data_IF_991307663873
#
_entry.id   IF_991307663873
#
_cell.length_a   1.000
_cell.length_b   1.000
_cell.length_c   1.000
_cell.angle_alpha   90.00
_cell.angle_beta   90.00
_cell.angle_gamma   90.00
#
_symmetry.space_group_name_H-M   'P 1'
#
loop_
_entity.id
_entity.type
_entity.pdbx_description
1 polymer ?
#
# COMPACT_ATOMS: atom_id res chain seq x y z
N UNK A 1 15.90 20.99 -1.96
CA UNK A 1 15.46 19.88 -2.83
C UNK A 1 14.24 18.73 -2.85
N UNK A 2 13.51 18.38 -3.70
CA UNK A 2 12.08 17.79 -4.01
C UNK A 2 12.61 16.46 -3.26
N UNK A 3 11.73 15.79 -2.25
CA UNK A 3 12.25 14.89 -1.22
C UNK A 3 11.35 13.49 -2.48
N UNK A 4 12.11 12.85 -3.25
CA UNK A 4 12.00 11.83 -4.65
C UNK A 4 11.51 10.36 -4.06
N UNK A 5 10.94 10.71 -2.82
CA UNK A 5 10.82 9.46 -1.87
C UNK A 5 9.52 9.48 -1.40
N UNK A 6 8.92 10.39 -1.37
CA UNK A 6 7.47 10.49 -1.24
C UNK A 6 6.78 10.00 -1.52
N UNK A 7 5.70 8.69 -1.36
CA UNK A 7 4.99 8.38 -1.73
C UNK A 7 3.57 8.48 -1.17
N UNK A 8 2.74 9.22 -2.48
CA UNK A 8 0.54 9.27 -1.51
C UNK A 8 0.02 8.50 -1.95
N UNK A 9 -0.50 7.90 -1.51
CA UNK A 9 -1.40 7.01 -1.55
C UNK A 9 -2.83 6.70 -0.95
N UNK A 10 -3.55 6.31 -1.25
CA UNK A 10 -5.17 6.02 -0.16
C UNK A 10 -5.06 4.45 -0.45
N UNK A 11 -5.56 3.61 0.61
CA UNK A 11 -5.69 1.88 0.56
C UNK A 11 -7.52 2.12 1.49
N UNK A 12 -8.56 1.70 0.43
CA UNK A 12 -9.60 1.83 0.74
C UNK A 12 -10.54 0.25 0.40
N UNK A 13 -11.88 0.00 1.58
CA UNK A 13 -12.90 -0.84 0.95
C UNK A 13 -13.60 0.14 0.65
N UNK A 14 -13.87 -0.80 -0.88
CA UNK A 14 -15.53 -0.21 -1.54
C UNK A 14 -16.42 -1.09 -1.28
N UNK A 15 -17.72 -0.45 -1.35
CA UNK A 15 -19.08 -1.39 -1.91
C UNK A 15 -19.30 -2.16 -2.73
N UNK A 16 -18.64 -1.93 -3.47
CA UNK A 16 -18.37 -1.98 -5.32
C UNK A 16 -17.77 -2.19 -6.04
N UNK A 17 -16.82 -3.09 -6.25
CA UNK A 17 -15.34 -2.43 -7.26
C UNK A 17 -16.04 -2.89 -8.53
N UNK A 18 -16.71 -3.27 -8.81
CA UNK A 18 -17.46 -3.60 -10.41
C UNK A 18 -17.38 -2.64 -11.17
N UNK A 19 -17.96 -0.98 -10.81
CA UNK A 19 -18.01 0.44 -11.97
C UNK A 19 -17.01 1.15 -12.04
N UNK A 20 -15.51 0.45 -10.97
CA UNK A 20 -14.46 0.94 -10.66
C UNK A 20 -13.82 0.33 -11.91
N UNK A 21 -13.50 -1.49 -12.43
CA UNK A 21 -13.27 -1.67 -13.39
C UNK A 21 -13.78 -1.73 -14.38
N UNK A 22 -15.38 -1.53 -14.84
CA UNK A 22 -15.55 -1.12 -15.93
C UNK A 22 -14.96 0.21 -16.33
N UNK A 23 -15.00 1.21 -15.69
CA UNK A 23 -14.65 2.87 -15.58
C UNK A 23 -13.25 2.26 -16.51
N UNK A 24 -12.32 1.66 -15.87
CA UNK A 24 -10.58 1.45 -15.75
C UNK A 24 -10.59 0.59 -17.01
N UNK A 25 -11.54 -0.49 -17.43
CA UNK A 25 -11.19 -0.78 -18.71
C UNK A 25 -11.41 -0.39 -20.03
N UNK A 26 -12.49 0.53 -19.45
CA UNK A 26 -12.51 2.16 -21.33
C UNK A 26 -11.87 2.92 -20.73
N UNK A 27 -11.17 3.61 -20.03
CA UNK A 27 -10.56 5.00 -20.11
C UNK A 27 -9.28 4.65 -19.57
N UNK A 28 -8.96 3.55 -18.61
CA UNK A 28 -7.31 3.52 -17.70
C UNK A 28 -6.80 3.15 -19.20
N UNK A 29 -5.32 2.73 -18.86
CA UNK A 29 -4.31 2.10 -18.96
C UNK A 29 -4.00 0.86 -18.56
N UNK A 30 -4.21 -0.53 -18.69
CA UNK A 30 -4.03 -1.72 -18.23
C UNK A 30 -2.27 -1.94 -17.84
N UNK A 31 -1.80 -2.35 -16.77
CA UNK A 31 -0.54 -2.12 -16.64
C UNK A 31 -0.17 -3.95 -16.47
N UNK A 32 -0.59 -4.28 -15.43
CA UNK A 32 -0.40 -6.01 -15.13
C UNK A 32 -1.29 -6.68 -13.93
N UNK A 33 -1.99 -7.47 -14.35
CA UNK A 33 -2.16 -8.74 -12.91
C UNK A 33 -1.31 -9.26 -12.59
N UNK A 34 -0.93 -9.47 -11.54
CA UNK A 34 0.23 -10.29 -10.78
C UNK A 34 -0.27 -10.60 -9.39
N UNK A 35 0.37 -12.30 -9.24
CA UNK A 35 0.27 -12.40 -7.61
C UNK A 35 1.63 -12.14 -7.44
N UNK A 36 1.34 -12.11 -5.91
CA UNK A 36 2.77 -11.11 -4.95
C UNK A 36 2.59 -12.00 -3.70
N UNK A 37 3.46 -12.05 -2.91
CA UNK A 37 3.85 -12.25 -1.95
C UNK A 37 5.15 -11.26 -1.20
N UNK A 38 4.56 -10.09 0.03
CA UNK A 38 4.96 -9.81 0.49
C UNK A 38 5.51 -10.37 1.97
N UNK A 39 6.13 -10.25 2.43
CA UNK A 39 7.59 -10.63 3.59
C UNK A 39 7.80 -9.59 4.59
N UNK A 40 6.64 -9.45 4.87
CA UNK A 40 6.95 -8.22 6.31
C UNK A 40 8.04 -8.45 7.83
N UNK A 41 8.99 -7.50 8.08
CA UNK A 41 10.31 -7.72 9.02
C UNK A 41 10.20 -6.79 10.12
N UNK A 42 10.27 -6.78 11.43
CA UNK A 42 10.87 -6.22 12.26
C UNK A 42 12.81 -6.23 12.18
N UNK A 43 13.56 -5.66 13.28
CA UNK A 43 14.53 -5.30 13.01
C UNK A 43 14.89 -6.19 15.06
N UNK A 44 15.76 -6.74 15.05
CA UNK A 44 16.07 -7.16 16.03
C UNK A 44 15.88 -6.22 17.24
N UNK A 45 16.78 -5.42 17.72
CA UNK A 45 16.99 -4.57 18.90
C UNK A 45 15.83 -3.02 18.24
N UNK A 46 15.17 -3.26 17.81
CA UNK A 46 14.23 -1.67 17.24
C UNK A 46 12.62 -2.71 16.65
N UNK A 47 11.95 -2.76 17.89
CA UNK A 47 10.30 -3.58 17.16
C UNK A 47 9.49 -2.04 16.67
N UNK A 48 9.94 -2.50 15.09
CA UNK A 48 8.69 -1.67 14.56
C UNK A 48 7.45 -1.44 15.33
N UNK A 49 6.87 -2.65 15.79
CA UNK A 49 5.52 -2.65 16.18
C UNK A 49 5.65 -2.52 17.72
N UNK A 50 6.28 -1.43 18.68
CA UNK A 50 6.11 -1.11 20.02
C UNK A 50 5.03 0.14 19.49
N UNK A 51 5.20 1.12 19.05
CA UNK A 51 4.01 2.12 18.48
C UNK A 51 2.65 1.82 18.03
N UNK A 52 1.95 2.54 18.38
CA UNK A 52 0.88 2.53 17.70
C UNK A 52 0.28 4.60 17.26
N UNK A 53 0.42 4.58 15.81
CA UNK A 53 -0.04 3.92 14.77
C UNK A 53 1.37 2.93 14.23
N UNK A 54 1.40 2.15 13.57
CA UNK A 54 2.68 1.37 13.28
C UNK A 54 3.21 1.89 12.27
N UNK A 55 4.43 3.57 12.46
CA UNK A 55 4.42 4.01 11.66
C UNK A 55 5.54 2.81 10.45
N UNK A 56 6.58 2.37 11.03
CA UNK A 56 7.55 1.80 10.18
C UNK A 56 7.41 0.15 9.63
N UNK A 57 7.81 -0.13 8.37
CA UNK A 57 7.04 -1.43 7.48
C UNK A 57 8.49 -1.84 6.73
N UNK A 58 9.22 -2.99 7.01
CA UNK A 58 10.04 -3.59 6.16
C UNK A 58 9.61 -4.29 5.21
N UNK A 59 9.95 -4.74 4.11
CA UNK A 59 9.57 -5.56 3.33
C UNK A 59 9.75 -6.00 2.25
N UNK A 60 10.14 -7.79 1.95
CA UNK A 60 10.53 -8.28 0.69
C UNK A 60 9.51 -8.89 0.04
N UNK A 61 9.09 -8.09 -1.44
CA UNK A 61 8.36 -8.71 -2.22
C UNK A 61 8.77 -9.73 -3.35
N UNK A 62 8.07 -11.04 -3.26
CA UNK A 62 8.22 -11.56 -5.03
C UNK A 62 7.18 -11.08 -5.52
N UNK A 63 6.93 -10.75 -6.95
CA UNK A 63 6.14 -10.47 -7.78
C UNK A 63 6.58 -11.21 -9.05
N UNK A 64 6.48 -12.70 -8.93
CA UNK A 64 5.94 -13.95 -10.01
C UNK A 64 7.60 -13.90 -10.84
N UNK A 65 8.49 -13.99 -9.45
CA UNK A 65 9.98 -13.58 -10.10
C UNK A 65 10.66 -12.51 -10.06
N UNK A 66 9.37 -11.58 -9.59
CA UNK A 66 10.59 -10.01 -9.88
C UNK A 66 10.93 -9.69 -8.65
N UNK A 67 11.93 -9.84 -8.16
CA UNK A 67 11.85 -9.24 -6.57
C UNK A 67 12.41 -7.86 -6.17
N UNK A 68 11.99 -7.30 -5.02
CA UNK A 68 12.46 -6.12 -4.42
C UNK A 68 12.24 -5.55 -2.78
N UNK A 69 13.17 -4.74 -2.49
CA UNK A 69 12.90 -4.69 -1.06
C UNK A 69 13.18 -3.25 -1.22
N UNK A 70 11.99 -2.96 -0.10
CA UNK A 70 11.37 -2.01 0.58
C UNK A 70 11.28 -1.43 2.10
N UNK A 71 11.65 -0.43 2.15
CA UNK A 71 10.58 0.26 3.45
C UNK A 71 10.16 1.69 3.38
N UNK A 72 9.03 1.52 4.14
CA UNK A 72 8.33 2.67 4.45
C UNK A 72 8.33 3.25 5.13
N UNK A 73 8.05 4.94 5.56
CA UNK A 73 7.73 5.12 7.14
C UNK A 73 6.60 6.76 6.87
N UNK A 74 5.31 5.84 7.39
CA UNK A 74 4.12 6.83 7.16
C UNK A 74 3.95 7.63 8.39
N UNK A 75 3.99 9.21 7.66
CA UNK A 75 3.60 9.80 8.31
C UNK A 75 2.20 9.84 8.80
N UNK A 76 1.94 10.27 10.50
CA UNK A 76 0.51 10.56 11.04
C UNK A 76 0.29 11.75 11.34
N UNK A 77 -0.94 12.50 11.09
CA UNK A 77 -1.29 13.58 12.00
C UNK A 77 -1.14 12.83 13.33
N UNK A 78 -2.25 14.17 14.29
CA UNK A 78 -3.02 14.13 15.18
C UNK A 78 -3.73 13.66 15.51
N UNK A 79 -4.75 13.16 14.68
CA UNK A 79 -5.83 12.36 14.63
C UNK A 79 -5.71 10.58 14.05
N UNK A 80 -3.94 10.60 13.99
CA UNK A 80 -3.83 8.98 13.16
C UNK A 80 -3.94 8.97 12.11
N UNK A 81 -4.33 10.25 11.07
CA UNK A 81 -4.52 9.73 9.47
C UNK A 81 -3.29 9.81 9.14
N UNK A 82 -2.80 9.47 8.16
CA UNK A 82 -2.05 9.06 6.96
C UNK A 82 -2.07 9.81 5.53
N UNK A 83 -1.25 10.04 4.81
CA UNK A 83 -1.69 10.36 3.76
C UNK A 83 -0.62 10.23 2.47
N UNK A 84 0.87 10.02 3.21
CA UNK A 84 2.07 9.89 2.66
C UNK A 84 3.15 9.23 3.77
N UNK A 85 3.96 8.53 2.82
CA UNK A 85 4.88 7.69 3.64
C UNK A 85 6.73 8.62 2.78
N UNK A 86 7.65 8.05 3.56
CA UNK A 86 8.51 8.36 2.85
C UNK A 86 8.61 6.62 2.48
N UNK A 87 9.16 6.56 0.92
CA UNK A 87 9.34 5.06 0.77
C UNK A 87 10.71 4.84 0.07
N UNK A 88 11.93 4.35 0.00
CA UNK A 88 12.73 3.73 -0.12
C UNK A 88 12.11 2.21 -1.01
N UNK A 89 12.47 1.76 -2.41
CA UNK A 89 12.74 0.59 -2.57
C UNK A 89 13.83 0.48 -3.32
N UNK A 90 14.07 -0.61 -3.61
CA UNK A 90 15.27 -1.33 -4.80
C UNK A 90 14.69 -3.12 -4.97
N UNK A 91 14.83 -3.16 -6.47
CA UNK A 91 15.24 -4.08 -7.41
C UNK A 91 16.44 -5.21 -6.69
N UNK A 92 16.22 -6.44 -6.72
CA UNK A 92 16.53 -7.22 -5.70
C UNK A 92 17.02 -8.26 -7.22
N UNK A 93 17.93 -9.25 -7.80
CA UNK A 93 18.23 -10.35 -8.14
C UNK A 93 17.47 -11.37 -7.93
N UNK A 94 18.09 -11.40 -6.75
CA UNK A 94 17.64 -12.83 -5.84
C UNK A 94 17.30 -12.27 -4.58
N UNK A 95 16.15 -12.76 -3.86
CA UNK A 95 15.22 -12.58 -2.84
C UNK A 95 16.32 -13.85 -1.54
N UNK A 96 16.48 -14.36 -1.87
CA UNK A 96 17.05 -15.65 -0.65
C UNK A 96 18.25 -15.76 -0.28
N UNK A 97 19.72 -15.05 -0.87
CA UNK A 97 20.85 -14.51 0.26
C UNK A 97 19.95 -12.90 1.20
N UNK A 98 19.14 -12.07 0.55
CA UNK A 98 18.41 -11.05 1.71
C UNK A 98 17.72 -11.89 2.93
N UNK A 99 17.37 -12.93 2.75
CA UNK A 99 16.33 -13.62 3.66
C UNK A 99 17.52 -14.21 4.33
N UNK A 100 18.90 -14.85 4.11
CA UNK A 100 19.79 -14.99 4.42
C UNK A 100 20.59 -14.17 5.59
N UNK A 101 20.38 -12.86 5.15
CA UNK A 101 21.03 -11.91 5.71
C UNK A 101 20.46 -11.34 6.58
N UNK A 102 18.93 -10.99 6.82
CA UNK A 102 18.45 -11.14 7.39
C UNK A 102 18.08 -11.93 8.48
N UNK A 103 17.72 -13.25 8.70
CA UNK A 103 18.03 -14.40 9.35
C UNK A 103 19.36 -14.49 10.22
N UNK A 104 20.47 -13.99 9.88
CA UNK A 104 22.02 -13.92 10.44
C UNK A 104 21.68 -12.52 11.20
N UNK A 105 21.15 -11.60 10.82
CA UNK A 105 20.91 -10.46 11.56
C UNK A 105 19.89 -10.48 12.64
N UNK A 106 18.92 -11.32 12.70
CA UNK A 106 18.23 -11.88 13.82
C UNK A 106 17.26 -10.43 13.30
N UNK A 107 16.53 -10.53 12.01
CA UNK A 107 15.33 -9.65 12.01
C UNK A 107 14.10 -10.79 12.01
N UNK A 108 13.14 -10.35 12.52
CA UNK A 108 12.00 -10.50 13.10
C UNK A 108 11.05 -10.68 11.93
N UNK A 109 10.28 -11.91 11.72
CA UNK A 109 9.40 -12.21 10.87
C UNK A 109 8.02 -11.78 11.01
N UNK A 110 7.46 -10.68 10.78
CA UNK A 110 6.16 -10.37 11.38
C UNK A 110 4.91 -11.02 10.63
N UNK A 111 4.95 -11.05 9.45
CA UNK A 111 3.41 -11.52 8.46
C UNK A 111 3.81 -11.77 6.85
N UNK A 112 3.24 -12.76 6.05
CA UNK A 112 3.02 -12.82 4.74
C UNK A 112 1.65 -11.90 4.37
N UNK A 113 1.57 -11.11 3.36
CA UNK A 113 0.59 -10.53 2.69
C UNK A 113 0.84 -11.29 1.31
N UNK A 114 0.07 -12.32 0.63
CA UNK A 114 -0.06 -12.92 -0.19
C UNK A 114 -1.59 -12.40 -1.02
N UNK A 115 -1.74 -11.72 -1.84
CA UNK A 115 -2.50 -11.10 -3.19
C UNK A 115 -2.34 -11.25 -4.55
N UNK A 116 -3.31 -11.38 -4.91
CA UNK A 116 -3.64 -10.81 -6.55
C UNK A 116 -3.65 -9.63 -6.87
N UNK A 117 -3.11 -8.49 -7.45
CA UNK A 117 -2.97 -7.21 -8.39
C UNK A 117 -3.45 -6.70 -9.23
N UNK A 118 -4.71 -6.19 -9.98
CA UNK A 118 -4.60 -5.88 -10.70
C UNK A 118 -3.99 -4.44 -10.98
N UNK A 119 -3.40 -3.69 -11.66
CA UNK A 119 -2.97 -2.39 -11.83
C UNK A 119 -3.28 -1.55 -13.17
N UNK A 120 -4.08 -0.57 -13.75
CA UNK A 120 -4.43 0.30 -14.41
C UNK A 120 -3.68 1.60 -13.89
N UNK A 121 -2.97 2.76 -14.97
CA UNK A 121 -2.60 3.84 -14.93
C UNK A 121 -3.96 4.84 -15.40
N UNK A 122 -4.39 6.34 -14.83
CA UNK A 122 -5.33 6.83 -15.14
C UNK A 122 -5.10 8.02 -14.81
N UNK A 123 -4.77 9.43 -15.55
CA UNK A 123 -4.13 10.40 -15.67
C UNK A 123 -3.03 10.19 -14.44
N UNK A 124 -2.98 10.62 -13.33
CA UNK A 124 -1.65 11.25 -12.67
C UNK A 124 -2.06 9.92 -11.60
N UNK A 125 -2.27 9.11 -11.76
CA UNK A 125 -2.98 8.15 -10.70
C UNK A 125 -2.79 6.26 -11.73
N UNK A 126 -1.94 5.61 -10.56
CA UNK A 126 -1.80 4.17 -10.58
C UNK A 126 -2.72 4.03 -9.68
N UNK A 127 -4.22 2.77 -10.10
CA UNK A 127 -5.23 2.07 -9.86
C UNK A 127 -5.06 1.16 -9.66
N UNK A 128 -4.77 0.25 -8.34
CA UNK A 128 -4.85 -1.35 -8.15
C UNK A 128 -5.86 -1.50 -7.54
N UNK A 129 -6.46 -2.41 -7.95
CA UNK A 129 -7.59 -3.68 -7.14
C UNK A 129 -6.62 -4.98 -6.90
N UNK A 130 -6.65 -4.98 -5.30
CA UNK A 130 -6.04 -6.38 -4.67
C UNK A 130 -7.29 -7.28 -4.54
N UNK A 131 -7.20 -8.69 -4.29
CA UNK A 131 -7.47 -9.51 -3.53
C UNK A 131 -6.25 -10.02 -2.92
N UNK A 132 -6.88 -9.83 -1.20
CA UNK A 132 -5.74 -10.04 -0.45
C UNK A 132 -6.28 -11.36 -0.06
N UNK A 133 -5.51 -12.25 0.41
CA UNK A 133 -5.95 -13.54 0.92
C UNK A 133 -5.93 -13.41 2.52
N UNK A 134 -7.51 -14.09 3.06
CA UNK A 134 -7.56 -13.59 4.30
C UNK A 134 -8.79 -12.38 4.60
N UNK A 135 -8.26 -11.31 3.85
CA UNK A 135 -8.65 -9.86 3.97
C UNK A 135 -9.92 -9.44 3.09
N UNK A 136 -9.71 -9.86 1.79
CA UNK A 136 -10.43 -9.97 0.65
C UNK A 136 -10.42 -8.56 -0.08
N UNK A 137 -10.88 -8.08 -1.11
CA UNK A 137 -10.93 -6.91 -1.76
C UNK A 137 -10.47 -5.72 -1.28
N UNK A 138 -9.99 -5.05 -2.11
CA UNK A 138 -9.32 -3.74 -1.83
C UNK A 138 -9.43 -2.53 -2.54
N UNK A 139 -9.05 -1.39 -2.84
CA UNK A 139 -8.38 -0.44 -4.10
C UNK A 139 -7.62 0.42 -3.00
N UNK A 140 -6.28 0.35 -4.18
CA UNK A 140 -5.21 1.15 -3.75
C UNK A 140 -5.16 1.91 -4.99
N UNK A 141 -5.21 3.53 -4.96
CA UNK A 141 -4.90 4.61 -5.45
C UNK A 141 -3.60 5.44 -5.14
N UNK A 142 -2.28 5.46 -6.04
CA UNK A 142 -1.03 6.25 -5.56
C UNK A 142 -1.14 7.17 -6.78
N UNK A 143 -0.44 8.26 -6.23
CA UNK A 143 -0.29 9.66 -6.95
C UNK A 143 1.21 9.09 -7.85
N UNK A 144 1.01 9.44 -9.31
CA UNK A 144 2.51 9.29 -9.78
C UNK A 144 2.43 10.19 -11.09
N UNK A 145 1.75 11.79 -10.86
CA UNK A 145 1.90 12.67 -11.06
C UNK A 145 3.37 13.43 -11.00
N UNK A 146 3.99 14.00 -11.98
CA UNK A 146 5.28 14.77 -11.90
C UNK A 146 5.33 15.87 -10.84
N UNK A 147 4.31 16.81 -10.57
CA UNK A 147 4.05 17.90 -9.30
C UNK A 147 4.75 17.29 -8.19
N UNK A 148 5.73 17.83 -7.54
CA UNK A 148 6.45 17.17 -6.17
C UNK A 148 6.03 18.27 -5.05
N UNK A 149 5.35 19.06 -5.27
CA UNK A 149 4.85 20.40 -4.73
C UNK A 149 2.90 20.15 -4.29
N UNK A 150 2.81 19.03 -4.70
CA UNK A 150 1.14 19.16 -4.42
C UNK A 150 1.14 18.51 -2.66
N UNK A 151 -0.07 18.92 -2.27
CA UNK A 151 -0.52 18.84 -0.79
C UNK A 151 -0.99 17.45 -1.12
N UNK A 152 -0.45 16.50 -0.20
CA UNK A 152 -0.74 14.87 -0.06
C UNK A 152 -2.52 14.74 0.16
N UNK A 153 -2.69 15.65 1.32
CA UNK A 153 -4.32 15.50 2.15
C UNK A 153 -5.25 15.80 1.01
N UNK A 154 -4.96 16.88 -0.16
CA UNK A 154 -5.84 17.53 -1.06
C UNK A 154 -5.88 16.38 -2.19
N UNK A 155 -4.68 15.42 -2.15
CA UNK A 155 -4.46 14.63 -3.72
C UNK A 155 -5.19 12.84 -2.88
N UNK A 156 -5.02 12.73 -1.76
CA UNK A 156 -5.81 11.72 -1.34
C UNK A 156 -7.54 12.14 -1.33
N UNK A 157 -7.35 13.46 -0.74
CA UNK A 157 -9.46 13.77 -1.36
C UNK A 157 -9.93 13.33 -2.92
N UNK A 158 -8.66 13.94 -3.39
CA UNK A 158 -8.89 13.75 -5.20
C UNK A 158 -9.41 11.96 -5.46
N UNK A 159 -8.46 11.46 -5.16
CA UNK A 159 -8.65 10.13 -5.37
C UNK A 159 -9.40 9.42 -4.97
N UNK A 160 -10.46 9.93 -3.30
CA UNK A 160 -11.47 9.26 -2.88
C UNK A 160 -13.04 9.96 -3.63
N UNK A 161 -12.80 11.38 -4.07
CA UNK A 161 -13.75 11.73 -4.92
C UNK A 161 -14.07 11.51 -5.92
N UNK A 162 -12.83 10.88 -7.00
CA UNK A 162 -12.74 10.03 -8.08
C UNK A 162 -13.56 8.61 -7.91
N UNK A 163 -13.29 7.81 -6.91
CA UNK A 163 -14.00 6.77 -6.39
C UNK A 163 -15.41 7.09 -6.47
N UNK A 164 -15.53 8.37 -5.94
CA UNK A 164 -17.48 8.56 -5.41
C UNK A 164 -17.93 8.70 -7.02
N UNK A 165 -17.21 9.60 -7.48
CA UNK A 165 -17.49 9.72 -8.58
C UNK A 165 -18.11 8.44 -10.32
N UNK A 166 -17.14 7.98 -10.08
CA UNK A 166 -16.87 6.20 -10.53
C UNK A 166 -18.33 5.34 -10.00
N UNK A 167 -19.23 5.72 -9.17
CA UNK A 167 -19.89 5.01 -8.53
C UNK A 167 -19.84 3.98 -7.86
N UNK A 168 -18.91 4.10 -6.78
CA UNK A 168 -18.41 2.17 -5.87
C UNK A 168 -19.02 2.32 -4.39
N UNK A 169 -20.29 2.90 -3.91
CA UNK A 169 -20.63 2.87 -2.89
C UNK A 169 -20.05 3.29 -1.74
N UNK A 170 -20.69 3.12 -1.01
CA UNK A 170 -19.67 3.33 0.50
C UNK A 170 -18.21 3.15 0.54
N UNK A 171 -17.60 4.01 0.88
CA UNK A 171 -15.98 3.90 0.58
C UNK A 171 -15.74 3.89 2.20
N UNK A 172 -14.48 3.01 2.63
CA UNK A 172 -14.49 3.13 3.67
C UNK A 172 -12.35 3.00 4.01
N UNK A 173 -11.87 3.64 5.20
CA UNK A 173 -10.72 3.81 5.03
C UNK A 173 -9.72 3.80 6.29
N UNK A 174 -9.15 3.12 6.57
CA UNK A 174 -8.69 2.80 7.92
C UNK A 174 -7.22 3.08 8.25
N UNK A 175 -6.84 3.82 7.29
CA UNK A 175 -4.96 4.72 7.30
C UNK A 175 -3.97 3.95 7.74
N UNK A 176 -3.99 2.62 7.45
CA UNK A 176 -2.96 1.34 7.84
C UNK A 176 -2.83 0.27 6.85
N UNK A 177 -2.08 -0.26 6.85
CA UNK A 177 -1.26 -1.07 5.50
C UNK A 177 -1.92 -2.76 5.55
N UNK A 178 -2.37 -3.42 4.78
CA UNK A 178 -2.32 -4.59 5.03
C UNK A 178 -1.77 -5.73 5.88
N UNK A 179 -0.41 -5.45 6.03
CA UNK A 179 -0.01 -6.21 7.31
C UNK A 179 -0.49 -5.45 8.92
N UNK A 180 -0.87 -4.39 9.16
CA UNK A 180 -1.58 -3.96 9.99
C UNK A 180 -2.92 -4.93 10.43
N UNK A 181 -3.21 -4.89 9.27
CA UNK A 181 -4.45 -5.61 9.02
C UNK A 181 -4.43 -7.19 9.43
N UNK A 182 -3.76 -7.98 9.45
CA UNK A 182 -3.56 -9.09 9.64
C UNK A 182 -3.10 -8.94 11.26
N UNK A 183 -1.75 -8.04 11.74
CA UNK A 183 -1.48 -8.33 12.98
C UNK A 183 -2.60 -7.81 14.28
N UNK A 184 -3.11 -7.03 13.72
CA UNK A 184 -4.05 -6.48 14.61
C UNK A 184 -5.44 -6.00 14.45
N UNK A 185 -6.42 -7.11 13.79
CA UNK A 185 -7.75 -7.20 13.35
C UNK A 185 -8.88 -6.21 14.51
N UNK A 186 -8.54 -6.50 15.64
CA UNK A 186 -9.00 -5.89 17.14
C UNK A 186 -9.05 -4.08 17.22
N UNK A 187 -7.79 -3.77 16.32
CA UNK A 187 -7.32 -2.39 16.64
C UNK A 187 -8.10 -1.82 15.67
N UNK A 188 -8.51 -2.33 14.51
CA UNK A 188 -9.15 -1.38 13.32
C UNK A 188 -10.14 -0.49 13.50
N UNK A 189 -9.76 1.17 12.99
CA UNK A 189 -10.82 1.99 13.19
C UNK A 189 -10.86 2.53 11.46
N UNK A 190 -11.82 1.92 11.16
CA UNK A 190 -12.43 2.23 10.02
C UNK A 190 -13.58 3.97 9.77
N UNK A 191 -13.42 4.40 9.19
CA UNK A 191 -13.67 5.97 8.46
C UNK A 191 -13.94 5.66 7.07
N UNK A 192 -15.88 6.47 7.49
CA UNK A 192 -16.81 6.19 6.10
C UNK A 192 -16.25 7.59 5.08
N UNK A 193 -15.81 7.63 3.95
CA UNK A 193 -15.30 8.52 2.65
C UNK A 193 -16.32 9.27 2.83
#
# INVERSE_FOLDING_TARGET
MANKNIEIEIQVNVENSKPLIEFLEKNGNFQSEKHQVDEYFSLAHRDFLATRPVAEWLRLRDAEGKYSFNYKNWHFDKNGKSHYCDEFETKLENIEPVKKIFSALNFKPLVVVDKLRKIWTYKDFEVAIDSVKSLGDFVEIEYIGKDEKVNPEKVTGEMVDFLKKVGCGKITRNYVGYPFLMLFPNELKYEVQ
#
